data_IF_925953355965
#
_entry.id   IF_925953355965
#
_cell.length_a   1.000
_cell.length_b   1.000
_cell.length_c   1.000
_cell.angle_alpha   90.00
_cell.angle_beta   90.00
_cell.angle_gamma   90.00
#
_symmetry.space_group_name_H-M   'P 1'
#
loop_
_entity.id
_entity.type
_entity.pdbx_description
1 polymer ?
#
# COMPACT_ATOMS: atom_id res chain seq x y z
N UNK A 1 5.06 17.69 8.32
CA UNK A 1 6.25 16.72 7.11
C UNK A 1 5.47 15.12 7.32
N UNK A 2 6.03 14.34 6.23
CA UNK A 2 5.41 13.53 6.33
C UNK A 2 6.01 12.24 6.98
N UNK A 3 8.10 12.56 7.33
CA UNK A 3 8.88 12.04 8.08
C UNK A 3 8.35 12.02 9.35
N UNK A 4 7.25 13.27 9.77
CA UNK A 4 7.22 13.67 11.44
C UNK A 4 6.06 13.11 11.48
N UNK A 5 4.93 12.82 10.62
CA UNK A 5 4.23 11.86 10.85
C UNK A 5 4.20 10.23 11.40
N UNK A 6 5.75 9.80 10.63
CA UNK A 6 6.19 8.86 10.40
C UNK A 6 6.85 7.73 12.14
N UNK A 7 7.44 9.35 12.11
CA UNK A 7 7.94 8.86 14.04
C UNK A 7 7.07 8.87 14.70
N UNK A 8 6.00 9.57 14.69
CA UNK A 8 4.90 9.64 15.61
C UNK A 8 3.87 8.48 15.61
N UNK A 9 3.93 8.12 14.44
CA UNK A 9 3.06 6.69 14.47
C UNK A 9 4.02 5.18 15.05
N UNK A 10 5.58 5.36 14.50
CA UNK A 10 6.29 4.18 15.33
C UNK A 10 6.27 4.60 16.75
N UNK A 11 6.09 5.76 17.38
CA UNK A 11 5.77 5.57 18.73
C UNK A 11 5.33 4.63 19.44
N UNK A 12 4.20 3.81 18.86
CA UNK A 12 3.28 2.97 19.28
C UNK A 12 3.85 1.68 18.90
N UNK A 13 3.44 0.59 20.19
CA UNK A 13 3.44 -1.02 20.13
C UNK A 13 2.17 -1.41 19.57
N UNK A 14 1.96 -1.03 18.42
CA UNK A 14 0.78 -1.09 17.50
C UNK A 14 1.02 -2.90 17.52
N UNK A 15 -0.23 -3.25 17.06
CA UNK A 15 -0.43 -4.86 16.75
C UNK A 15 -1.67 -5.09 16.75
N UNK A 16 -2.57 -6.46 16.21
CA UNK A 16 -3.62 -6.77 15.88
C UNK A 16 -4.33 -6.35 16.63
N UNK A 17 -4.13 -6.74 17.89
CA UNK A 17 -4.98 -6.30 19.24
C UNK A 17 -3.70 -5.82 20.12
N UNK A 18 -3.91 -4.72 20.23
CA UNK A 18 -3.18 -4.10 21.63
C UNK A 18 -3.87 -2.50 21.94
N UNK A 19 -3.06 -2.32 23.32
CA UNK A 19 -3.79 -1.04 24.15
C UNK A 19 -3.56 0.19 23.63
N UNK A 20 -2.28 -0.08 22.98
CA UNK A 20 -1.56 1.52 21.77
C UNK A 20 -2.87 1.62 21.29
N UNK A 21 -3.40 0.90 20.16
CA UNK A 21 -3.88 0.92 18.88
C UNK A 21 -4.98 1.95 18.85
N UNK A 22 -5.67 2.28 20.00
CA UNK A 22 -6.43 3.64 20.69
C UNK A 22 -5.51 4.62 20.35
N UNK A 23 -4.46 4.62 20.88
CA UNK A 23 -3.56 6.05 20.89
C UNK A 23 -3.13 6.06 19.47
N UNK A 24 -2.85 5.11 18.75
CA UNK A 24 -2.41 5.52 17.61
C UNK A 24 -3.34 6.13 16.34
N UNK A 25 -4.23 5.31 16.58
CA UNK A 25 -6.11 5.86 15.54
C UNK A 25 -6.51 7.03 16.50
N UNK A 26 -6.48 7.72 17.59
CA UNK A 26 -5.88 8.88 17.67
C UNK A 26 -5.37 10.24 17.41
N UNK A 27 -4.03 9.54 17.03
CA UNK A 27 -3.13 10.22 16.27
C UNK A 27 -3.06 10.08 15.15
N UNK A 28 -3.42 9.32 14.08
CA UNK A 28 -4.40 9.65 12.85
C UNK A 28 -5.26 10.41 12.73
N UNK A 29 -6.17 10.31 13.38
CA UNK A 29 -7.52 11.24 13.64
C UNK A 29 -7.12 12.86 13.85
N UNK A 30 -6.36 13.34 14.30
CA UNK A 30 -5.77 14.41 14.08
C UNK A 30 -5.40 15.07 12.70
N UNK A 31 -5.07 13.99 11.86
CA UNK A 31 -4.52 14.61 10.43
C UNK A 31 -5.72 13.85 9.32
N UNK A 32 -7.00 13.60 9.39
CA UNK A 32 -7.94 13.00 8.99
C UNK A 32 -8.95 12.32 9.70
N UNK A 33 -10.36 12.76 9.56
CA UNK A 33 -11.52 12.52 10.64
C UNK A 33 -11.57 10.95 10.11
N UNK A 34 -11.58 10.07 11.34
CA UNK A 34 -11.79 8.17 11.42
C UNK A 34 -13.17 8.23 11.82
N UNK A 35 -13.70 6.89 11.26
CA UNK A 35 -15.00 6.15 12.03
C UNK A 35 -13.99 4.81 12.22
N UNK A 36 -14.50 4.64 13.06
CA UNK A 36 -13.29 3.36 13.93
C UNK A 36 -14.84 2.26 13.98
N UNK A 37 -13.96 0.97 13.18
CA UNK A 37 -14.81 -0.23 13.60
C UNK A 37 -14.15 -1.00 14.63
N UNK A 38 -14.83 -1.85 15.34
CA UNK A 38 -14.28 -2.84 16.61
C UNK A 38 -14.88 -4.20 16.32
N UNK A 39 -13.57 -4.70 16.59
CA UNK A 39 -13.78 -6.52 16.41
C UNK A 39 -13.53 -6.78 17.39
N UNK A 40 -14.37 -7.72 18.51
CA UNK A 40 -13.77 -8.39 19.48
C UNK A 40 -13.09 -9.53 19.19
N UNK A 41 -12.24 -9.99 20.19
CA UNK A 41 -11.59 -11.12 20.40
C UNK A 41 -12.31 -12.05 20.92
N UNK A 42 -12.13 -13.23 19.75
CA UNK A 42 -13.02 -14.52 19.86
C UNK A 42 -13.69 -14.11 18.21
N UNK A 43 -14.12 -13.45 17.50
CA UNK A 43 -14.77 -13.13 16.75
C UNK A 43 -14.60 -14.20 15.58
N UNK A 44 -15.02 -14.93 14.60
CA UNK A 44 -14.64 -15.46 13.47
C UNK A 44 -15.17 -15.59 12.61
N UNK A 45 -14.77 -15.49 11.20
CA UNK A 45 -15.16 -15.26 9.88
C UNK A 45 -14.39 -16.34 8.79
N UNK A 46 -14.58 -17.12 8.02
CA UNK A 46 -13.93 -18.33 7.05
C UNK A 46 -12.69 -18.73 7.75
N UNK A 47 -12.61 -18.95 9.14
CA UNK A 47 -11.25 -19.49 9.65
C UNK A 47 -10.64 -18.49 10.02
N UNK A 48 -10.80 -17.38 9.96
CA UNK A 48 -10.00 -16.23 10.54
C UNK A 48 -10.56 -15.87 12.13
N UNK A 49 -9.51 -15.56 12.95
CA UNK A 49 -10.11 -15.39 14.44
C UNK A 49 -9.44 -14.13 14.74
N UNK A 50 -10.26 -13.14 15.49
CA UNK A 50 -9.86 -12.00 15.78
C UNK A 50 -8.74 -12.36 17.33
N UNK A 51 -7.69 -12.13 17.12
CA UNK A 51 -6.92 -12.96 18.60
C UNK A 51 -7.12 -11.79 20.45
N UNK A 52 -6.84 -12.35 20.98
CA UNK A 52 -6.97 -11.76 22.11
C UNK A 52 -5.87 -10.57 22.22
N UNK A 53 -5.97 -10.02 23.74
CA UNK A 53 -5.53 -8.63 23.50
C UNK A 53 -3.77 -9.50 24.61
N UNK A 54 -2.64 -9.51 24.12
CA UNK A 54 -1.87 -10.43 24.01
C UNK A 54 -0.81 -9.35 25.02
N UNK A 55 0.28 -9.86 26.05
CA UNK A 55 1.32 -9.09 26.76
C UNK A 55 2.34 -9.35 26.94
N UNK A 56 3.53 -8.96 27.03
CA UNK A 56 4.27 -9.38 28.16
C UNK A 56 4.60 -9.08 29.51
N UNK A 57 4.66 -9.81 30.15
CA UNK A 57 4.65 -9.23 31.83
C UNK A 57 6.18 -9.74 32.52
N UNK A 58 6.70 -10.15 31.85
CA UNK A 58 8.30 -10.93 32.52
C UNK A 58 8.72 -11.33 31.17
N UNK A 59 10.25 -11.24 30.65
CA UNK A 59 10.59 -11.86 29.95
C UNK A 59 12.51 -11.99 30.02
N UNK A 60 13.07 -12.96 30.85
CA UNK A 60 13.89 -12.76 31.47
C UNK A 60 14.62 -14.23 30.60
N UNK A 61 15.97 -14.33 30.74
CA UNK A 61 16.84 -15.45 30.79
C UNK A 61 18.00 -15.52 31.29
N UNK A 62 18.34 -16.39 32.39
CA UNK A 62 19.76 -16.50 33.45
C UNK A 62 20.52 -17.58 32.71
N UNK A 63 21.59 -17.64 32.62
CA UNK A 63 22.49 -18.36 32.54
C UNK A 63 23.36 -18.71 33.64
N UNK A 64 23.31 -19.77 34.69
CA UNK A 64 24.12 -20.11 36.14
C UNK A 64 23.89 -18.88 37.07
N UNK A 65 22.78 -18.29 36.82
CA UNK A 65 22.10 -17.23 37.87
C UNK A 65 22.22 -15.67 37.33
N UNK A 66 23.18 -15.93 36.62
CA UNK A 66 23.44 -14.28 35.55
C UNK A 66 22.59 -14.24 34.81
N UNK A 67 21.77 -12.61 34.31
CA UNK A 67 21.08 -12.28 33.31
C UNK A 67 21.65 -12.30 32.20
N UNK A 68 20.91 -13.32 31.39
CA UNK A 68 21.65 -13.13 29.86
C UNK A 68 20.91 -12.67 28.73
N UNK A 69 19.77 -12.41 29.15
CA UNK A 69 18.91 -11.26 28.16
C UNK A 69 17.41 -11.04 29.15
N UNK A 70 17.45 -9.65 28.28
CA UNK A 70 15.74 -8.85 28.73
C UNK A 70 15.35 -9.06 27.36
N UNK A 71 14.37 -9.63 27.34
CA UNK A 71 13.28 -9.55 26.43
C UNK A 71 12.17 -8.45 26.54
N UNK A 72 12.14 -7.83 27.63
CA UNK A 72 11.24 -6.66 28.18
C UNK A 72 12.08 -5.45 27.57
N UNK A 73 13.21 -5.91 27.18
CA UNK A 73 13.98 -4.22 26.36
C UNK A 73 13.50 -3.60 25.23
N UNK A 74 12.50 -4.54 25.09
CA UNK A 74 12.15 -3.99 23.22
C UNK A 74 11.10 -4.92 23.49
N UNK A 75 10.22 -4.04 22.56
CA UNK A 75 8.53 -4.86 22.40
C UNK A 75 8.97 -5.63 21.23
N UNK A 76 9.99 -6.23 20.75
CA UNK A 76 10.42 -7.01 19.82
C UNK A 76 11.08 -8.80 20.61
N UNK A 77 11.22 -8.77 21.71
CA UNK A 77 12.13 -9.48 22.75
C UNK A 77 11.60 -10.72 22.37
N UNK A 78 10.38 -10.66 22.39
CA UNK A 78 9.33 -12.02 22.68
C UNK A 78 8.30 -12.18 21.11
N UNK A 79 8.53 -13.06 20.80
CA UNK A 79 7.58 -13.65 19.36
C UNK A 79 5.94 -13.13 19.72
N UNK A 80 5.25 -12.46 18.88
CA UNK A 80 4.20 -11.92 19.49
C UNK A 80 3.18 -13.07 19.60
N UNK A 81 2.39 -13.14 20.38
CA UNK A 81 1.29 -14.31 20.72
C UNK A 81 1.82 -15.13 21.47
N UNK A 82 3.43 -15.08 21.85
CA UNK A 82 4.31 -16.32 22.91
C UNK A 82 3.40 -17.15 23.77
N UNK A 83 3.13 -18.12 24.47
CA UNK A 83 2.59 -18.69 25.52
C UNK A 83 3.73 -18.43 27.03
N UNK A 84 3.49 -18.57 27.69
CA UNK A 84 4.45 -18.69 28.97
C UNK A 84 4.90 -19.66 29.15
N UNK A 85 6.40 -19.47 29.63
CA UNK A 85 7.03 -20.77 29.61
C UNK A 85 7.35 -20.14 30.92
N UNK A 86 7.89 -21.16 32.25
CA UNK A 86 9.06 -20.58 33.29
C UNK A 86 9.75 -22.13 33.74
N UNK A 87 10.97 -22.18 34.02
CA UNK A 87 11.61 -23.42 33.46
C UNK A 87 12.96 -23.37 33.80
N UNK A 88 13.84 -24.43 34.20
CA UNK A 88 14.95 -24.74 33.37
C UNK A 88 14.98 -25.52 32.61
N UNK A 89 16.19 -25.51 31.53
CA UNK A 89 16.56 -25.96 30.17
C UNK A 89 17.85 -26.31 29.85
N UNK A 90 18.48 -27.11 29.54
CA UNK A 90 19.73 -27.23 28.65
C UNK A 90 19.72 -26.50 27.22
N UNK A 91 20.77 -26.35 27.01
CA UNK A 91 20.76 -25.61 25.43
C UNK A 91 20.60 -25.76 24.16
N UNK A 92 20.17 -27.33 23.94
CA UNK A 92 19.56 -27.87 23.06
C UNK A 92 18.11 -27.86 23.43
N UNK A 93 17.71 -28.28 24.42
CA UNK A 93 16.57 -27.28 24.69
C UNK A 93 15.55 -26.36 24.26
N UNK A 94 16.74 -24.79 25.06
CA UNK A 94 16.55 -23.57 24.72
C UNK A 94 17.04 -23.13 23.66
N UNK A 95 17.56 -23.39 22.90
CA UNK A 95 18.23 -23.24 21.35
C UNK A 95 17.13 -23.30 19.93
N UNK A 96 16.08 -23.75 19.89
CA UNK A 96 15.31 -23.87 19.30
C UNK A 96 13.98 -23.24 19.81
N UNK A 97 14.04 -22.12 20.88
CA UNK A 97 13.10 -21.14 20.71
C UNK A 97 13.44 -19.69 20.96
N UNK A 98 14.88 -19.67 20.01
CA UNK A 98 15.44 -18.31 20.36
C UNK A 98 15.94 -18.22 18.67
N UNK A 99 15.21 -17.18 18.64
CA UNK A 99 15.09 -16.26 16.84
C UNK A 99 16.00 -15.10 16.84
N UNK A 100 16.94 -15.61 15.73
CA UNK A 100 17.39 -14.13 15.40
C UNK A 100 18.17 -13.79 14.21
N UNK A 101 19.28 -13.15 13.65
CA UNK A 101 20.09 -12.74 12.68
C UNK A 101 20.83 -12.83 12.86
N UNK A 102 22.15 -13.70 11.69
CA UNK A 102 23.61 -13.44 11.79
C UNK A 102 23.90 -11.66 10.99
N UNK A 103 23.30 -11.97 9.75
CA UNK A 103 23.36 -10.69 9.07
C UNK A 103 22.85 -9.07 9.12
N UNK A 104 21.88 -9.19 10.46
CA UNK A 104 21.64 -7.54 11.35
C UNK A 104 21.82 -8.45 13.05
N UNK A 105 23.14 -8.32 13.20
CA UNK A 105 23.55 -9.01 14.57
C UNK A 105 23.31 -8.28 15.80
N UNK A 106 22.55 -6.56 15.17
CA UNK A 106 22.26 -6.30 16.91
C UNK A 106 20.17 -5.82 16.60
N UNK A 107 19.61 -6.66 15.76
CA UNK A 107 18.44 -6.16 15.69
C UNK A 107 17.50 -7.69 16.12
N UNK A 108 16.46 -7.24 16.60
CA UNK A 108 15.48 -7.99 17.01
C UNK A 108 14.39 -8.19 15.94
N UNK A 109 14.11 -9.49 15.60
CA UNK A 109 13.34 -9.88 15.04
C UNK A 109 11.89 -9.79 15.11
N UNK A 110 10.74 -9.19 14.02
CA UNK A 110 9.46 -9.52 14.26
C UNK A 110 8.76 -10.68 13.75
N UNK A 111 8.43 -11.55 14.96
CA UNK A 111 8.24 -12.83 15.00
C UNK A 111 6.21 -12.93 15.03
N UNK A 112 5.48 -12.74 13.97
CA UNK A 112 4.38 -12.42 14.07
C UNK A 112 3.40 -13.07 13.66
N UNK A 113 3.72 -14.46 12.85
CA UNK A 113 2.69 -15.72 12.70
C UNK A 113 1.68 -15.49 13.58
N UNK A 114 1.73 -16.07 14.68
CA UNK A 114 0.90 -16.56 15.89
C UNK A 114 -0.79 -15.47 15.92
N UNK A 115 -0.42 -14.55 15.31
CA UNK A 115 -1.83 -13.75 15.68
C UNK A 115 -2.52 -13.60 14.69
N UNK A 116 -2.30 -14.70 13.30
CA UNK A 116 -2.75 -14.81 12.47
C UNK A 116 -3.23 -16.31 12.52
N UNK A 117 -2.55 -17.03 13.61
CA UNK A 117 -2.83 -18.61 13.48
C UNK A 117 -2.73 -18.80 14.83
N UNK A 118 -3.52 -18.41 15.93
CA UNK A 118 -3.46 -18.39 17.44
C UNK A 118 -3.56 -19.51 18.23
N UNK A 119 -4.04 -20.62 17.06
CA UNK A 119 -4.49 -22.18 17.81
C UNK A 119 -3.16 -22.66 17.92
N UNK A 120 -1.97 -22.39 16.82
CA UNK A 120 -0.57 -22.80 16.42
C UNK A 120 0.65 -22.55 17.46
N UNK A 121 -0.10 -21.06 18.83
CA UNK A 121 1.46 -20.32 19.25
C UNK A 121 1.83 -21.34 20.11
N UNK A 122 3.69 -21.00 20.66
CA UNK A 122 4.11 -22.19 21.11
C UNK A 122 5.07 -20.48 21.85
N UNK A 123 6.21 -20.64 22.56
CA UNK A 123 6.84 -19.73 22.74
C UNK A 123 8.00 -19.34 22.14
N UNK A 124 8.50 -18.33 21.94
CA UNK A 124 9.88 -17.87 21.29
C UNK A 124 10.53 -16.26 21.81
N UNK A 125 11.70 -16.52 21.92
CA UNK A 125 12.38 -15.11 22.45
C UNK A 125 13.05 -14.87 21.24
N UNK A 126 13.28 -13.24 20.49
CA UNK A 126 13.51 -12.87 19.56
C UNK A 126 14.65 -12.10 19.90
N UNK A 127 16.31 -12.34 19.99
CA UNK A 127 17.14 -11.98 20.46
C UNK A 127 18.36 -11.02 19.61
N UNK A 128 19.07 -10.02 19.77
CA UNK A 128 20.33 -9.83 18.59
C UNK A 128 21.51 -10.95 18.59
N UNK A 129 21.42 -11.07 17.35
CA UNK A 129 22.89 -12.33 17.29
C UNK A 129 24.18 -11.95 18.26
N UNK A 130 24.19 -11.19 18.03
CA UNK A 130 25.44 -10.55 19.29
C UNK A 130 25.04 -10.95 20.59
N UNK A 131 23.70 -11.31 21.35
CA UNK A 131 24.02 -11.77 22.51
C UNK A 131 23.59 -13.27 22.09
N UNK A 132 22.92 -13.62 21.47
CA UNK A 132 23.02 -15.33 20.54
C UNK A 132 24.12 -16.14 20.71
N UNK A 133 25.22 -15.31 20.63
CA UNK A 133 26.97 -16.21 20.07
C UNK A 133 27.52 -16.27 21.15
N UNK A 134 27.03 -15.32 22.42
CA UNK A 134 27.84 -15.62 23.00
C UNK A 134 27.31 -16.76 24.02
N UNK A 135 26.00 -17.58 23.73
CA UNK A 135 25.39 -18.73 24.66
C UNK A 135 25.98 -19.75 24.09
N UNK A 136 25.92 -20.75 24.25
CA UNK A 136 26.22 -21.82 24.59
C UNK A 136 25.60 -23.10 25.46
N UNK A 137 26.21 -24.17 25.64
CA UNK A 137 26.70 -25.17 26.32
C UNK A 137 26.56 -24.51 28.20
N UNK A 138 25.27 -25.06 28.59
CA UNK A 138 25.03 -24.79 29.71
C UNK A 138 23.22 -24.75 30.34
N UNK A 139 23.28 -24.40 31.78
CA UNK A 139 21.92 -24.31 32.43
C UNK A 139 21.30 -23.41 32.30
N UNK A 140 20.17 -23.25 31.89
CA UNK A 140 19.43 -22.02 31.58
C UNK A 140 17.97 -21.88 32.49
N UNK A 141 17.61 -21.03 32.92
CA UNK A 141 16.51 -20.34 33.47
C UNK A 141 15.60 -19.77 33.11
N UNK A 142 14.61 -19.86 32.09
CA UNK A 142 13.50 -19.17 31.30
C UNK A 142 12.21 -18.79 32.22
N UNK A 143 12.62 -17.60 32.25
CA UNK A 143 11.09 -16.58 32.92
C UNK A 143 10.42 -15.74 31.97
N UNK A 144 9.51 -16.44 31.21
CA UNK A 144 8.52 -15.66 30.00
C UNK A 144 6.69 -16.02 31.07
N UNK A 145 6.53 -14.68 31.28
CA UNK A 145 5.09 -14.84 31.36
C UNK A 145 4.63 -13.67 30.78
N UNK A 146 3.37 -13.99 30.06
CA UNK A 146 2.60 -13.50 29.15
C UNK A 146 1.27 -13.63 29.58
N UNK A 147 0.44 -12.23 29.28
CA UNK A 147 -1.35 -12.58 29.62
C UNK A 147 -2.18 -12.58 28.16
N UNK A 148 -3.47 -13.04 28.19
CA UNK A 148 -4.43 -13.06 26.96
C UNK A 148 -5.56 -12.59 27.77
N UNK A 149 -6.08 -11.15 27.44
CA UNK A 149 -7.19 -10.28 28.02
C UNK A 149 -7.89 -10.30 26.79
N UNK A 150 -9.44 -10.39 26.96
CA UNK A 150 -10.33 -10.25 25.75
C UNK A 150 -9.64 -8.55 25.61
N UNK A 151 -10.01 -8.19 23.83
CA UNK A 151 -9.80 -6.79 23.85
C UNK A 151 -10.19 -6.61 22.25
N UNK A 152 -10.06 -5.59 21.68
CA UNK A 152 -10.85 -5.28 20.42
C UNK A 152 -9.99 -4.59 19.07
N UNK A 153 -10.10 -5.47 17.83
CA UNK A 153 -8.82 -5.38 16.90
C UNK A 153 -9.89 -3.58 16.28
N UNK A 154 -9.36 -3.21 16.16
CA UNK A 154 -9.30 -1.61 15.45
C UNK A 154 -9.33 -1.62 13.84
N UNK A 155 -10.74 -1.43 12.98
CA UNK A 155 -10.27 -0.89 11.98
C UNK A 155 -10.64 0.61 11.60
N UNK A 156 -10.02 1.88 11.06
CA UNK A 156 -10.70 2.71 10.68
C UNK A 156 -10.93 2.91 8.96
N UNK A 157 -11.92 4.11 8.68
CA UNK A 157 -11.39 4.78 8.03
C UNK A 157 -11.52 6.28 7.54
N UNK A 158 -11.70 6.77 6.50
CA UNK A 158 -11.81 7.61 5.96
C UNK A 158 -12.38 8.08 4.59
N UNK A 159 -13.66 8.72 4.25
CA UNK A 159 -14.68 8.68 3.43
C UNK A 159 -14.23 10.10 3.07
N UNK A 160 -13.98 10.33 1.41
CA UNK A 160 -13.96 11.73 0.60
C UNK A 160 -15.29 11.33 -0.01
N UNK A 161 -16.38 12.15 -0.10
CA UNK A 161 -17.39 12.32 -1.10
C UNK A 161 -16.86 12.97 -2.66
N UNK A 162 -17.44 12.42 -3.31
CA UNK A 162 -16.84 12.77 -4.95
C UNK A 162 -18.52 13.23 -5.74
N UNK A 163 -18.44 13.26 -6.73
CA UNK A 163 -20.08 13.43 -7.12
C UNK A 163 -20.77 12.10 -7.89
N UNK A 164 -19.89 11.48 -7.67
CA UNK A 164 -20.95 9.49 -7.79
C UNK A 164 -20.24 9.05 -6.16
N UNK A 165 -21.16 7.92 -6.23
CA UNK A 165 -21.00 7.00 -5.22
C UNK A 165 -20.28 6.08 -5.25
N UNK A 166 -19.84 5.74 -6.37
CA UNK A 166 -18.62 4.97 -6.88
C UNK A 166 -17.10 5.35 -5.96
N UNK A 167 -16.99 4.07 -5.75
CA UNK A 167 -15.56 4.75 -4.83
C UNK A 167 -14.04 3.84 -5.06
N UNK A 168 -13.31 4.77 -4.83
CA UNK A 168 -11.55 4.30 -5.23
C UNK A 168 -11.17 3.72 -3.67
N UNK A 169 -10.94 2.67 -3.41
CA UNK A 169 -10.66 2.17 -2.35
C UNK A 169 -8.65 2.45 -1.77
N UNK A 170 -7.98 3.16 -0.89
CA UNK A 170 -6.87 2.92 -0.57
C UNK A 170 -6.75 2.25 0.82
N UNK A 171 -5.72 1.72 0.71
CA UNK A 171 -5.63 0.47 2.07
C UNK A 171 -4.27 0.56 3.03
N UNK A 172 -3.55 0.52 3.65
CA UNK A 172 -2.74 0.82 4.23
C UNK A 172 -2.64 -0.59 5.79
N UNK A 173 -1.81 -1.23 6.28
CA UNK A 173 -1.67 -1.48 7.42
C UNK A 173 -1.23 -0.85 8.60
N UNK A 174 -1.47 -1.33 9.95
CA UNK A 174 -1.05 -0.55 10.82
C UNK A 174 -0.98 -0.73 12.28
N UNK A 175 -0.24 -3.38 11.75
CA UNK A 175 -0.37 -3.78 12.70
C UNK A 175 1.47 -4.19 13.24
N UNK A 176 2.19 -3.10 12.49
CA UNK A 176 3.18 -3.27 12.84
C UNK A 176 4.05 -2.87 14.29
N UNK A 177 4.36 -2.90 15.19
CA UNK A 177 5.08 -2.42 16.12
C UNK A 177 6.23 -1.65 15.89
N UNK A 178 6.44 -0.30 15.92
CA UNK A 178 7.52 0.38 15.90
C UNK A 178 8.75 0.06 14.53
N UNK A 179 7.58 -0.39 13.46
CA UNK A 179 8.22 -0.70 12.53
C UNK A 179 8.22 0.91 11.37
N UNK A 180 8.44 1.24 10.65
CA UNK A 180 8.42 2.59 9.85
C UNK A 180 8.16 1.97 8.31
N UNK A 181 9.01 1.31 7.87
CA UNK A 181 8.83 1.28 6.24
C UNK A 181 7.59 0.55 6.30
N UNK A 182 7.40 -0.51 6.52
CA UNK A 182 6.93 -1.38 6.60
C UNK A 182 5.14 -1.21 7.53
N UNK A 183 4.15 -0.90 7.00
CA UNK A 183 2.99 -0.20 7.54
C UNK A 183 2.93 1.26 7.75
N UNK A 184 3.85 2.07 8.35
CA UNK A 184 3.68 3.42 8.59
C UNK A 184 3.87 4.17 7.58
N UNK A 185 5.03 4.12 6.82
CA UNK A 185 5.38 4.99 5.69
C UNK A 185 4.48 5.07 4.58
N UNK A 186 3.64 3.83 4.41
CA UNK A 186 2.40 3.46 3.48
C UNK A 186 1.09 4.09 3.93
N UNK A 187 0.95 4.04 5.37
CA UNK A 187 -0.02 5.04 5.80
C UNK A 187 0.02 6.71 5.96
N UNK A 188 1.30 7.05 6.08
CA UNK A 188 1.55 8.83 6.11
C UNK A 188 1.79 8.93 4.53
N UNK A 189 2.04 8.02 3.50
CA UNK A 189 1.78 8.82 2.17
C UNK A 189 0.78 8.96 1.80
N UNK A 190 -0.61 7.84 2.52
CA UNK A 190 -2.15 7.72 2.43
C UNK A 190 -2.32 9.21 2.84
N UNK A 191 -2.29 9.15 4.05
CA UNK A 191 -2.88 10.24 4.83
C UNK A 191 -2.71 11.78 3.77
N UNK A 192 -1.41 11.80 3.31
CA UNK A 192 -0.84 12.97 2.67
C UNK A 192 -1.56 13.26 1.57
N UNK A 193 -2.23 11.99 0.42
CA UNK A 193 -2.74 11.85 -0.50
C UNK A 193 -4.13 12.14 0.05
N UNK A 194 -4.66 11.87 1.11
CA UNK A 194 -6.49 12.01 1.06
C UNK A 194 -6.74 13.62 1.94
N UNK A 195 -5.45 14.29 2.15
CA UNK A 195 -5.78 15.36 2.44
C UNK A 195 -5.32 16.48 1.40
N UNK A 196 -4.64 16.03 0.37
CA UNK A 196 -4.80 16.32 -1.12
C UNK A 196 -5.99 16.16 -2.05
N UNK A 197 -6.58 14.97 -1.51
CA UNK A 197 -7.94 14.81 -2.35
C UNK A 197 -9.08 15.95 -2.00
N UNK A 198 -8.85 15.80 -0.33
CA UNK A 198 -9.81 16.70 0.69
C UNK A 198 -9.96 18.30 -0.12
N UNK A 199 -8.82 18.61 -0.88
CA UNK A 199 -8.94 19.99 -1.74
C UNK A 199 -8.96 19.91 -3.41
N UNK A 200 -9.44 18.55 -3.62
CA UNK A 200 -9.64 18.09 -5.34
C UNK A 200 -11.44 17.84 -5.01
N UNK A 201 -12.35 18.83 -6.35
CA UNK A 201 -13.33 18.20 -6.73
C UNK A 201 -13.50 16.84 -8.05
N UNK A 202 -13.70 16.11 -7.45
CA UNK A 202 -13.70 14.39 -7.92
C UNK A 202 -15.12 14.12 -8.35
N UNK A 203 -14.89 13.42 -9.37
CA UNK A 203 -16.09 11.92 -9.85
C UNK A 203 -16.10 11.55 -8.82
N UNK A 204 -15.39 10.72 -8.60
CA UNK A 204 -15.45 9.83 -7.62
C UNK A 204 -15.33 9.89 -6.18
N UNK A 205 -15.61 9.09 -5.82
CA UNK A 205 -16.05 9.32 -4.13
C UNK A 205 -14.49 8.03 -4.10
N UNK A 206 -13.76 8.87 -2.27
CA UNK A 206 -12.23 7.79 -2.28
C UNK A 206 -12.69 7.49 -0.83
N UNK A 207 -11.78 6.16 -0.53
CA UNK A 207 -11.98 6.03 0.76
C UNK A 207 -10.72 5.61 1.45
N UNK A 208 -10.16 6.03 2.55
CA UNK A 208 -8.73 5.19 3.34
C UNK A 208 -9.62 3.95 3.84
N UNK A 209 -8.93 2.76 4.17
CA UNK A 209 -9.32 2.20 4.92
C UNK A 209 -7.73 1.91 5.66
N UNK A 210 -7.44 1.68 7.27
CA UNK A 210 -6.48 1.66 8.09
C UNK A 210 -7.07 0.27 9.32
N UNK A 211 -6.10 -0.17 8.88
CA UNK A 211 -6.16 -1.76 10.14
C UNK A 211 -5.11 -2.75 10.46
N UNK A 212 -5.24 -3.74 10.62
CA UNK A 212 -4.39 -5.08 10.72
C UNK A 212 -3.81 -5.55 9.21
N UNK A 213 -3.26 -6.10 8.92
CA UNK A 213 -2.74 -6.81 7.89
C UNK A 213 -3.75 -7.88 7.60
N UNK A 214 -4.20 -8.22 6.61
CA UNK A 214 -5.53 -8.81 6.21
C UNK A 214 -6.81 -9.06 7.35
N UNK A 215 -6.77 -9.46 8.48
CA UNK A 215 -7.39 -9.70 9.13
C UNK A 215 -8.19 -8.52 9.20
N UNK A 216 -8.06 -7.27 9.52
CA UNK A 216 -8.12 -5.98 9.53
C UNK A 216 -9.76 -5.93 8.00
N UNK A 217 -9.17 -5.80 7.17
CA UNK A 217 -9.52 -5.82 5.77
C UNK A 217 -10.72 -6.83 5.42
N UNK A 218 -10.09 -8.50 6.39
CA UNK A 218 -11.61 -9.11 6.20
C UNK A 218 -12.70 -9.31 7.05
N UNK A 219 -12.37 -8.38 8.14
CA UNK A 219 -13.56 -8.22 8.93
C UNK A 219 -14.25 -7.08 9.03
N UNK A 220 -13.33 -6.13 8.39
CA UNK A 220 -14.18 -4.73 7.62
C UNK A 220 -15.14 -4.72 6.55
N UNK A 221 -14.65 -5.82 5.56
CA UNK A 221 -15.49 -6.49 4.60
C UNK A 221 -16.87 -7.51 4.62
N UNK A 222 -16.28 -7.96 5.97
CA UNK A 222 -17.60 -8.73 6.28
C UNK A 222 -18.43 -8.71 6.87
N UNK A 223 -18.40 -7.06 7.38
CA UNK A 223 -19.95 -6.16 8.06
C UNK A 223 -19.90 -5.23 6.87
N UNK A 224 -19.21 -4.70 5.95
CA UNK A 224 -20.02 -4.27 5.07
C UNK A 224 -21.06 -4.10 4.43
N UNK A 225 -22.20 -3.63 4.64
CA UNK A 225 -23.17 -3.81 3.39
C UNK A 225 -22.63 -3.55 2.12
N UNK A 226 -24.00 -4.84 1.66
CA UNK A 226 -23.39 -5.72 -0.04
C UNK A 226 -23.28 -4.36 -1.13
N UNK A 227 -23.92 -3.56 -1.03
CA UNK A 227 -24.36 -2.05 -1.63
C UNK A 227 -23.31 -1.42 -1.71
N UNK A 228 -22.56 -1.08 -0.80
CA UNK A 228 -21.83 -0.79 -0.58
C UNK A 228 -19.93 -1.32 -1.17
N UNK A 229 -19.87 -2.51 -0.46
CA UNK A 229 -19.08 -3.12 -1.36
C UNK A 229 -19.18 -3.23 -3.25
N UNK A 230 -20.35 -3.42 -3.85
CA UNK A 230 -20.71 -3.32 -4.99
C UNK A 230 -20.78 -1.90 -5.60
N UNK A 231 -20.01 -0.71 -5.07
CA UNK A 231 -20.11 0.47 -5.49
C UNK A 231 -17.91 0.84 -5.39
N UNK A 232 -17.42 -0.15 -5.28
CA UNK A 232 -16.30 0.12 -5.16
C UNK A 232 -15.68 -0.56 -6.42
N UNK A 233 -14.97 0.46 -7.26
CA UNK A 233 -14.57 0.00 -8.11
C UNK A 233 -13.23 -0.46 -8.68
N UNK A 234 -12.53 0.11 -7.98
CA UNK A 234 -11.05 -0.80 -7.46
C UNK A 234 -10.68 -0.25 -6.46
N UNK A 235 -9.07 -0.10 -6.04
CA UNK A 235 -7.98 0.23 -4.91
C UNK A 235 -6.70 -0.16 -5.13
N UNK A 236 -6.32 1.14 -4.26
CA UNK A 236 -4.55 0.44 -3.95
C UNK A 236 -4.70 0.19 -2.44
N UNK A 237 -3.50 -1.22 -2.73
CA UNK A 237 -2.63 -1.16 -1.46
C UNK A 237 -1.38 -0.62 -1.22
N UNK A 238 -1.06 0.17 -0.64
CA UNK A 238 0.56 0.57 -0.26
C UNK A 238 1.23 0.81 1.21
N UNK A 239 2.79 0.63 1.00
CA UNK A 239 3.16 0.08 1.96
C UNK A 239 4.68 0.26 1.33
N UNK A 240 6.21 0.16 2.30
CA UNK A 240 7.07 0.09 2.07
C UNK A 240 7.69 1.36 0.98
N UNK A 241 7.13 2.66 1.51
CA UNK A 241 8.06 3.67 0.27
C UNK A 241 9.00 4.34 0.46
N UNK A 242 9.65 4.07 1.81
CA UNK A 242 10.87 5.08 2.18
C UNK A 242 12.17 4.39 1.72
N UNK A 243 12.70 3.50 1.26
CA UNK A 243 13.84 3.11 0.78
C UNK A 243 14.22 3.05 -0.11
N UNK A 244 15.44 2.99 -1.11
CA UNK A 244 15.41 3.37 -2.69
C UNK A 244 15.55 1.78 -4.00
N UNK A 245 14.71 1.53 -3.17
CA UNK A 245 13.81 0.35 -4.29
C UNK A 245 13.19 0.84 -5.32
N UNK A 246 13.04 0.71 -6.70
CA UNK A 246 11.87 0.86 -7.47
C UNK A 246 10.76 0.61 -6.94
N UNK A 247 10.03 1.61 -7.62
CA UNK A 247 8.65 1.71 -7.06
C UNK A 247 8.07 0.43 -8.06
N UNK A 248 7.71 -0.56 -7.11
CA UNK A 248 6.61 -1.88 -7.99
C UNK A 248 5.65 -1.40 -7.65
N UNK A 249 4.63 -1.49 -8.81
CA UNK A 249 3.50 -1.96 -8.74
C UNK A 249 3.14 -3.56 -8.79
N UNK A 250 2.22 -4.14 -8.52
CA UNK A 250 1.63 -5.38 -8.52
C UNK A 250 -0.22 -5.28 -9.44
N UNK A 251 -0.05 -5.75 -10.81
CA UNK A 251 -1.11 -5.96 -11.53
C UNK A 251 -2.35 -6.34 -10.33
N UNK A 252 -3.84 -5.82 -10.77
CA UNK A 252 -4.94 -6.86 -9.83
C UNK A 252 -5.01 -7.89 -10.86
N UNK A 253 -6.05 -9.05 -10.30
CA UNK A 253 -5.67 -10.09 -10.17
C UNK A 253 -5.76 -10.74 -11.36
N UNK A 254 -6.63 -10.14 -12.70
CA UNK A 254 -6.96 -10.66 -13.91
C UNK A 254 -6.32 -9.71 -14.60
N UNK A 255 -5.76 -8.73 -14.29
CA UNK A 255 -4.81 -7.51 -14.89
C UNK A 255 -5.45 -6.88 -16.43
N UNK A 256 -4.86 -5.55 -16.85
CA UNK A 256 -5.69 -4.85 -17.95
C UNK A 256 -6.87 -3.98 -17.35
N UNK A 257 -7.12 -3.99 -15.85
CA UNK A 257 -7.82 -3.01 -15.04
C UNK A 257 -7.65 -1.60 -15.43
N UNK A 258 -8.67 -0.82 -15.72
CA UNK A 258 -8.58 0.85 -16.22
C UNK A 258 -7.16 1.06 -15.17
N UNK A 259 -7.41 0.54 -13.26
CA UNK A 259 -6.09 0.64 -12.49
C UNK A 259 -4.68 0.55 -13.03
N UNK A 260 -4.54 -0.61 -13.48
CA UNK A 260 -3.26 -1.16 -14.11
C UNK A 260 -3.12 -0.53 -14.70
N UNK A 261 -3.86 -0.15 -15.93
CA UNK A 261 -3.17 0.89 -17.04
C UNK A 261 -2.47 2.37 -16.47
N UNK A 262 -3.60 3.23 -14.98
CA UNK A 262 -3.11 4.47 -14.87
C UNK A 262 -2.06 4.01 -13.97
N UNK A 263 -1.60 3.13 -13.54
CA UNK A 263 0.00 3.04 -12.78
C UNK A 263 0.62 2.87 -13.55
N UNK A 264 0.47 2.01 -15.39
CA UNK A 264 1.33 1.96 -16.10
C UNK A 264 1.85 3.03 -16.58
N UNK A 265 1.36 3.78 -16.75
CA UNK A 265 1.28 5.40 -17.46
C UNK A 265 2.37 6.31 -16.58
N UNK A 266 1.50 6.37 -15.10
CA UNK A 266 1.89 7.18 -14.42
C UNK A 266 3.50 6.42 -13.36
N UNK A 267 3.92 5.66 -13.03
CA UNK A 267 5.07 4.83 -13.46
C UNK A 267 5.73 5.45 -14.51
N UNK A 268 5.64 4.94 -15.29
CA UNK A 268 6.83 5.08 -16.51
C UNK A 268 7.12 6.72 -16.59
N UNK A 269 6.36 7.49 -16.73
CA UNK A 269 6.47 8.90 -17.41
C UNK A 269 6.57 9.83 -15.74
N UNK A 270 6.44 9.50 -14.57
CA UNK A 270 6.25 10.43 -13.22
C UNK A 270 7.43 9.21 -12.02
N UNK A 271 8.32 8.26 -12.50
CA UNK A 271 8.73 7.78 -11.28
C UNK A 271 10.14 7.47 -11.89
N UNK A 272 11.11 7.72 -10.92
CA UNK A 272 12.31 7.59 -11.09
C UNK A 272 13.18 6.27 -11.58
N UNK A 273 12.51 5.14 -11.37
CA UNK A 273 12.44 4.03 -11.10
C UNK A 273 11.52 3.18 -11.01
N UNK A 274 10.74 2.18 -11.69
CA UNK A 274 10.11 1.18 -11.58
C UNK A 274 10.13 0.23 -12.09
N UNK A 275 9.23 -1.17 -11.39
CA UNK A 275 8.78 -2.14 -12.30
C UNK A 275 7.18 -2.89 -12.02
N UNK A 276 6.57 -3.21 -13.06
CA UNK A 276 5.23 -3.72 -13.09
C UNK A 276 4.91 -5.26 -13.00
N UNK A 277 5.00 -5.96 -12.26
CA UNK A 277 4.46 -7.43 -12.04
C UNK A 277 3.16 -7.83 -11.71
N UNK A 278 2.79 -9.33 -11.93
CA UNK A 278 1.87 -9.79 -11.95
C UNK A 278 1.16 -9.77 -10.35
N UNK A 279 0.02 -10.13 -10.73
CA UNK A 279 -0.90 -10.33 -8.95
C UNK A 279 0.20 -11.15 -8.16
N UNK A 280 0.30 -10.80 -6.89
CA UNK A 280 1.07 -11.68 -5.69
C UNK A 280 2.70 -11.69 -6.00
N UNK A 281 3.29 -11.07 -7.16
CA UNK A 281 5.05 -11.04 -7.46
C UNK A 281 5.58 -9.68 -7.27
N UNK A 282 4.68 -9.03 -5.89
CA UNK A 282 5.47 -7.86 -5.42
C UNK A 282 5.41 -8.55 -3.58
N UNK A 283 5.12 -7.79 -2.65
CA UNK A 283 5.14 -8.72 -1.12
C UNK A 283 4.32 -8.94 -0.72
N UNK A 284 2.92 -8.17 -1.52
CA UNK A 284 1.81 -9.16 -1.13
C UNK A 284 1.40 -9.08 0.07
N UNK A 285 0.25 -8.17 0.10
CA UNK A 285 -0.50 -8.00 2.00
C UNK A 285 -1.83 -8.06 1.31
N UNK A 286 -2.91 -7.09 1.51
CA UNK A 286 -4.58 -7.10 1.48
C UNK A 286 -5.23 -7.34 0.25
N UNK A 287 -4.08 -6.50 -0.66
CA UNK A 287 -4.64 -6.72 -2.37
C UNK A 287 -5.38 -8.11 -2.37
N UNK A 288 -5.15 -9.49 -1.62
CA UNK A 288 -5.85 -10.57 -1.62
C UNK A 288 -6.61 -10.62 -1.10
N UNK A 289 -7.30 -9.96 -0.05
CA UNK A 289 -8.38 -9.92 0.46
C UNK A 289 -9.79 -9.08 -0.05
N UNK A 290 -8.89 -8.36 -0.60
CA UNK A 290 -10.17 -7.08 -1.69
C UNK A 290 -10.54 -7.92 -2.96
N UNK A 291 -9.37 -8.89 -3.67
CA UNK A 291 -9.92 -9.35 -4.86
C UNK A 291 -10.33 -10.70 -4.36
N UNK A 292 -10.54 -10.97 -3.52
CA UNK A 292 -11.10 -12.58 -2.89
C UNK A 292 -12.38 -12.60 -3.18
N UNK A 293 -12.78 -14.31 -3.90
CA UNK A 293 -14.34 -14.44 -4.78
C UNK A 293 -15.65 -14.11 -3.58
N UNK A 294 -16.21 -13.16 -4.36
CA UNK A 294 -17.50 -12.79 -3.90
C UNK A 294 -17.60 -10.94 -3.77
N UNK A 295 -15.99 -10.31 -3.39
CA UNK A 295 -15.54 -9.68 -3.17
C UNK A 295 -15.09 -9.26 -4.66
N UNK A 296 -14.07 -9.45 -5.12
CA UNK A 296 -13.22 -9.36 -6.39
C UNK A 296 -13.09 -7.75 -6.96
N UNK A 297 -13.01 -7.10 -5.53
CA UNK A 297 -12.35 -5.33 -6.07
C UNK A 297 -11.05 -5.10 -6.70
N UNK A 298 -11.28 -5.01 -7.80
CA UNK A 298 -9.87 -4.72 -8.27
C UNK A 298 -8.56 -3.99 -7.82
N UNK A 299 -7.56 -4.65 -7.28
CA UNK A 299 -6.55 -4.28 -6.25
C UNK A 299 -5.17 -3.95 -6.73
N UNK A 300 -4.88 -3.01 -6.79
CA UNK A 300 -2.99 -2.59 -7.20
C UNK A 300 -2.33 -2.46 -5.52
N UNK A 301 -1.65 -3.56 -5.61
CA UNK A 301 -0.25 -3.12 -4.22
C UNK A 301 0.70 -2.11 -5.22
N UNK A 302 1.37 -1.21 -4.21
CA UNK A 302 2.34 -0.59 -5.07
C UNK A 302 3.51 -0.27 -3.20
N UNK A 303 4.52 -0.59 -3.76
CA UNK A 303 5.94 -0.36 -2.89
C UNK A 303 7.05 -0.16 -3.43
N UNK A 304 8.24 -0.36 -2.46
CA UNK A 304 9.14 -0.48 -2.58
C UNK A 304 10.75 -1.86 -2.60
N UNK A 305 9.46 -3.09 -2.24
CA UNK A 305 10.23 -3.91 -2.03
C UNK A 305 10.84 -4.34 -3.50
N UNK A 306 12.06 -5.18 -2.72
CA UNK A 306 13.28 -5.00 -4.13
C UNK A 306 12.95 -6.80 -4.06
N UNK A 307 12.76 -7.81 -3.65
CA UNK A 307 12.80 -9.14 -3.58
C UNK A 307 11.41 -9.38 -2.06
N UNK A 308 10.75 -10.47 -3.21
CA UNK A 308 9.36 -10.57 -2.35
C UNK A 308 9.45 -11.83 -1.20
N UNK A 309 10.86 -12.15 -1.03
CA UNK A 309 11.21 -12.56 0.27
C UNK A 309 12.05 -12.16 1.15
N UNK A 310 12.70 -10.97 0.89
CA UNK A 310 13.43 -10.12 1.12
C UNK A 310 13.43 -8.51 0.99
N UNK A 311 11.82 -8.44 1.45
CA UNK A 311 11.52 -6.71 0.67
C UNK A 311 12.38 -5.29 0.80
N UNK A 312 13.34 -5.20 1.90
CA UNK A 312 14.27 -4.44 2.06
C UNK A 312 15.03 -5.21 3.20
N UNK A 313 16.39 -4.41 3.41
CA UNK A 313 17.37 -5.41 4.36
C UNK A 313 16.88 -4.91 5.93
N UNK A 314 16.30 -3.77 6.18
CA UNK A 314 15.67 -4.00 7.77
C UNK A 314 14.18 -5.06 7.66
N UNK A 315 13.62 -5.20 6.84
CA UNK A 315 11.71 -5.65 6.44
C UNK A 315 11.97 -6.73 8.29
N UNK A 316 11.08 -6.53 8.52
CA UNK A 316 10.60 -7.36 9.80
C UNK A 316 11.47 -6.85 10.90
N UNK A 317 12.74 -6.15 11.35
CA UNK A 317 13.30 -5.98 12.06
C UNK A 317 12.81 -5.04 12.99
N UNK A 318 13.81 -4.84 14.24
CA UNK A 318 13.84 -3.39 15.60
C UNK A 318 14.71 -2.36 14.40
N UNK A 319 15.25 -2.68 13.42
CA UNK A 319 15.86 -1.29 12.44
C UNK A 319 15.27 -0.70 11.25
N UNK A 320 13.95 -1.36 11.26
CA UNK A 320 13.06 -0.57 10.61
C UNK A 320 12.57 0.88 10.90
N UNK A 321 13.45 1.74 11.38
CA UNK A 321 13.44 2.57 12.03
C UNK A 321 13.29 4.08 11.36
N UNK A 322 12.10 5.32 11.29
CA UNK A 322 11.89 6.03 10.73
C UNK A 322 13.10 6.95 10.21
N UNK A 323 14.39 6.74 10.60
CA UNK A 323 15.47 7.50 10.20
C UNK A 323 16.09 6.39 8.93
N UNK A 324 15.46 5.22 8.50
CA UNK A 324 15.86 4.62 7.40
C UNK A 324 15.40 5.30 6.03
N UNK A 325 13.53 6.33 6.66
CA UNK A 325 13.32 6.57 5.04
C UNK A 325 13.69 8.00 4.71
N UNK A 326 13.85 7.78 3.42
CA UNK A 326 14.32 8.61 2.31
C UNK A 326 13.25 9.60 1.93
N UNK A 327 12.85 10.74 2.65
CA UNK A 327 11.63 11.87 2.38
C UNK A 327 11.65 11.63 0.72
N UNK A 328 12.26 11.89 -0.04
CA UNK A 328 12.38 12.34 -1.10
C UNK A 328 11.35 11.01 -1.97
N UNK A 329 11.68 9.82 -1.61
CA UNK A 329 11.03 8.39 -2.05
C UNK A 329 9.48 8.61 -1.92
N UNK A 330 9.27 8.42 -0.79
CA UNK A 330 7.62 8.93 -0.08
C UNK A 330 6.94 10.35 -1.07
N UNK A 331 8.19 11.18 -0.84
CA UNK A 331 6.93 12.20 -2.19
C UNK A 331 7.28 12.26 -3.63
N UNK A 332 8.08 11.07 -4.05
CA UNK A 332 8.02 10.12 -5.37
C UNK A 332 6.83 9.54 -5.45
N UNK A 333 6.25 8.53 -4.72
CA UNK A 333 5.41 7.97 -4.22
C UNK A 333 3.82 8.55 -4.48
N UNK A 334 3.79 9.36 -3.44
CA UNK A 334 2.83 10.50 -3.46
C UNK A 334 2.54 11.05 -5.14
N UNK A 335 3.52 11.36 -5.46
CA UNK A 335 3.59 12.32 -7.09
C UNK A 335 2.93 11.43 -7.84
N UNK A 336 3.44 9.91 -8.08
CA UNK A 336 2.75 8.62 -8.76
C UNK A 336 0.99 8.42 -8.98
N UNK A 337 0.74 8.24 -7.05
CA UNK A 337 -0.24 8.15 -6.67
C UNK A 337 -1.39 9.18 -7.10
N UNK A 338 -0.91 10.52 -7.37
CA UNK A 338 -1.17 11.97 -7.37
C UNK A 338 -1.70 11.97 -9.17
N UNK A 339 -0.88 11.14 -9.92
CA UNK A 339 -0.48 10.93 -11.54
C UNK A 339 -1.71 9.83 -11.90
N UNK A 340 -2.05 8.66 -11.06
CA UNK A 340 -3.15 7.78 -10.91
C UNK A 340 -4.32 7.91 -10.75
N UNK A 341 -4.51 8.79 -9.43
CA UNK A 341 -6.26 9.78 -9.04
C UNK A 341 -6.26 10.82 -10.37
N UNK A 342 -5.45 11.14 -11.01
CA UNK A 342 -5.67 12.41 -12.08
C UNK A 342 -6.25 11.35 -13.27
N UNK A 343 -5.37 10.40 -13.85
CA UNK A 343 -5.62 9.78 -14.70
C UNK A 343 -7.25 8.92 -14.94
N UNK A 344 -7.69 8.61 -13.33
CA UNK A 344 -8.55 7.90 -13.02
C UNK A 344 -10.08 9.15 -13.34
N UNK A 345 -9.50 10.63 -12.79
CA UNK A 345 -10.79 11.39 -12.39
C UNK A 345 -11.23 11.62 -13.81
N UNK A 346 -10.25 12.43 -14.94
CA UNK A 346 -10.24 12.86 -15.87
C UNK A 346 -9.75 11.69 -17.62
N UNK A 347 -10.10 10.68 -17.27
CA UNK A 347 -10.23 9.34 -18.20
C UNK A 347 -11.24 9.87 -19.16
N UNK A 348 -11.58 9.90 -20.36
CA UNK A 348 -12.17 10.89 -21.49
C UNK A 348 -11.93 10.09 -22.99
N UNK A 349 -13.09 9.62 -22.99
CA UNK A 349 -13.47 8.94 -25.03
C UNK A 349 -13.43 10.40 -25.34
N UNK A 350 -13.01 10.23 -27.04
CA UNK A 350 -13.05 11.54 -27.37
C UNK A 350 -13.78 11.28 -28.63
N UNK A 351 -14.41 12.17 -29.16
CA UNK A 351 -15.32 12.35 -30.31
C UNK A 351 -14.79 13.34 -31.25
N UNK A 352 -14.69 13.50 -32.65
CA UNK A 352 -14.71 14.79 -33.51
C UNK A 352 -15.63 15.06 -33.79
N UNK A 353 -16.12 16.29 -34.51
CA UNK A 353 -16.91 17.08 -34.88
C UNK A 353 -16.97 17.49 -36.22
N UNK A 354 -15.92 17.38 -37.30
CA UNK A 354 -15.66 17.72 -38.23
C UNK A 354 -15.08 16.06 -39.35
N UNK A 355 -15.09 16.22 -40.39
CA UNK A 355 -14.57 15.44 -41.29
C UNK A 355 -13.59 15.46 -42.40
N UNK A 356 -12.54 14.59 -42.26
CA UNK A 356 -11.12 15.33 -43.30
C UNK A 356 -10.50 15.59 -42.20
N UNK A 357 -8.99 15.55 -42.56
CA UNK A 357 -8.00 16.24 -41.91
C UNK A 357 -7.92 17.84 -41.43
N UNK A 358 -7.72 18.03 -40.33
CA UNK A 358 -7.63 19.49 -40.06
C UNK A 358 -6.48 20.08 -39.61
N UNK A 359 -6.01 21.19 -40.55
CA UNK A 359 -4.65 22.04 -40.63
C UNK A 359 -4.42 21.77 -39.44
N UNK A 360 -3.63 21.46 -39.09
CA UNK A 360 -3.56 21.72 -37.00
C UNK A 360 -2.53 23.35 -36.73
N UNK A 361 -1.56 23.09 -37.90
CA UNK A 361 -0.54 24.74 -37.97
C UNK A 361 -1.43 25.53 -38.11
N UNK A 362 -2.78 25.54 -39.19
CA UNK A 362 -3.49 26.70 -39.12
C UNK A 362 -3.39 27.85 -38.34
N UNK A 363 -3.03 28.86 -37.85
CA UNK A 363 -2.74 29.88 -36.73
C UNK A 363 -4.60 30.21 -36.20
N UNK A 364 -5.65 29.63 -37.10
CA UNK A 364 -7.01 29.39 -36.38
C UNK A 364 -6.59 28.44 -35.62
N UNK A 365 -6.38 27.22 -35.71
CA UNK A 365 -6.68 26.14 -34.68
C UNK A 365 -5.29 26.07 -33.57
N UNK A 366 -3.94 26.32 -34.63
CA UNK A 366 -2.53 26.57 -33.54
C UNK A 366 -2.47 25.22 -32.57
N UNK A 367 -2.82 24.54 -33.14
CA UNK A 367 -2.74 23.10 -32.20
C UNK A 367 -1.70 22.09 -32.91
N UNK A 368 -0.66 22.51 -33.77
CA UNK A 368 0.17 21.73 -34.14
C UNK A 368 1.46 21.44 -32.45
N UNK A 369 1.94 20.40 -32.82
CA UNK A 369 2.86 20.02 -32.42
C UNK A 369 4.57 19.59 -33.32
N UNK A 370 5.57 20.56 -32.87
CA UNK A 370 6.68 20.59 -33.87
C UNK A 370 7.21 18.94 -33.91
N UNK A 371 8.28 19.05 -35.49
CA UNK A 371 8.81 17.92 -35.28
C UNK A 371 9.71 17.85 -35.83
N UNK A 372 11.05 17.17 -35.85
CA UNK A 372 12.30 17.40 -35.86
C UNK A 372 11.87 17.37 -37.65
N UNK A 373 13.19 18.48 -38.30
CA UNK A 373 12.72 19.16 -39.65
C UNK A 373 14.52 18.26 -40.29
N UNK A 374 15.02 17.74 -40.81
CA UNK A 374 15.70 17.15 -41.70
C UNK A 374 16.91 18.44 -42.25
N UNK A 375 16.07 19.07 -42.49
CA UNK A 375 16.71 20.65 -43.40
C UNK A 375 17.15 21.64 -42.44
N UNK A 376 16.36 21.97 -41.37
CA UNK A 376 16.37 23.05 -39.80
C UNK A 376 16.92 22.06 -38.73
N UNK A 377 17.84 22.25 -37.71
CA UNK A 377 18.13 21.94 -36.34
C UNK A 377 17.12 23.10 -35.66
N UNK A 378 16.06 22.45 -34.81
CA UNK A 378 15.13 22.53 -34.21
C UNK A 378 15.59 22.16 -32.52
N UNK A 379 15.70 23.13 -31.27
CA UNK A 379 15.36 22.79 -30.26
C UNK A 379 14.32 22.05 -29.76
N UNK A 380 14.18 20.89 -29.66
CA UNK A 380 12.55 20.25 -29.76
C UNK A 380 13.06 19.54 -28.27
N UNK A 381 11.72 18.82 -27.54
CA UNK A 381 12.31 18.11 -26.45
C UNK A 381 12.23 16.75 -26.69
N UNK A 382 12.62 15.34 -26.57
CA UNK A 382 12.96 14.36 -26.26
C UNK A 382 11.86 13.71 -27.12
N UNK A 383 10.77 13.87 -26.30
CA UNK A 383 9.43 13.24 -26.87
C UNK A 383 8.61 13.76 -28.14
N UNK A 384 9.18 14.58 -28.71
CA UNK A 384 8.62 15.61 -29.83
C UNK A 384 8.42 14.79 -31.02
N UNK A 385 8.95 13.30 -31.65
CA UNK A 385 8.60 12.63 -32.68
C UNK A 385 7.33 11.39 -31.87
N UNK A 386 7.18 11.46 -30.88
CA UNK A 386 5.89 10.70 -30.34
C UNK A 386 5.09 11.16 -30.39
N UNK A 387 5.20 12.91 -30.30
CA UNK A 387 3.83 13.45 -30.77
C UNK A 387 3.75 14.22 -31.96
N UNK A 388 4.89 13.76 -32.98
CA UNK A 388 4.66 13.98 -34.33
C UNK A 388 3.95 12.42 -34.63
N UNK A 389 4.17 11.63 -34.21
CA UNK A 389 3.86 9.92 -34.85
C UNK A 389 1.60 10.08 -34.35
N UNK A 390 1.90 10.68 -32.51
CA UNK A 390 0.62 10.74 -32.27
C UNK A 390 -0.22 11.72 -33.67
N UNK A 391 0.03 12.79 -33.96
CA UNK A 391 -0.58 13.26 -34.79
C UNK A 391 -1.00 12.68 -35.89
N UNK A 392 -0.17 12.25 -36.22
CA UNK A 392 -0.57 11.44 -37.77
C UNK A 392 -1.40 10.48 -37.96
N UNK A 393 -1.82 10.01 -36.67
CA UNK A 393 -2.91 8.91 -36.30
C UNK A 393 -4.13 9.77 -35.61
N UNK A 394 -4.13 10.47 -34.86
CA UNK A 394 -4.69 11.26 -34.03
C UNK A 394 -5.97 11.49 -34.36
N UNK A 395 -6.42 11.52 -35.34
CA UNK A 395 -7.90 12.02 -35.76
C UNK A 395 -8.75 10.37 -36.01
N UNK A 396 -7.90 9.53 -36.11
CA UNK A 396 -8.67 8.28 -36.18
C UNK A 396 -9.00 7.31 -35.01
N UNK A 397 -8.60 7.97 -33.85
CA UNK A 397 -8.82 7.91 -32.00
C UNK A 397 -9.33 8.28 -31.70
N UNK A 398 -9.63 9.57 -31.74
CA UNK A 398 -11.09 10.49 -32.09
C UNK A 398 -12.60 9.80 -32.60
N UNK A 399 -12.95 8.85 -32.61
CA UNK A 399 -14.53 8.15 -33.11
C UNK A 399 -14.76 7.65 -31.80
N UNK A 400 -14.77 7.98 -30.27
CA UNK A 400 -15.46 7.47 -29.24
C UNK A 400 -14.45 6.23 -29.03
N UNK A 401 -13.89 5.07 -29.40
CA UNK A 401 -13.87 4.20 -29.62
C UNK A 401 -12.90 3.93 -28.37
N UNK A 402 -11.35 4.50 -28.31
CA UNK A 402 -10.49 5.18 -27.62
C UNK A 402 -10.42 5.90 -26.27
N UNK A 403 -10.02 5.53 -25.12
CA UNK A 403 -9.87 6.70 -23.90
C UNK A 403 -8.32 7.36 -24.05
N UNK A 404 -8.27 8.54 -23.70
CA UNK A 404 -6.86 9.19 -23.76
C UNK A 404 -5.96 8.55 -23.14
N UNK A 405 -6.14 7.58 -21.87
CA UNK A 405 -5.39 6.40 -21.33
C UNK A 405 -4.74 5.61 -22.49
N UNK A 406 -6.33 5.15 -23.27
CA UNK A 406 -5.32 4.41 -23.84
C UNK A 406 -4.73 4.81 -25.21
N UNK A 407 -4.38 6.16 -25.55
CA UNK A 407 -3.66 6.47 -26.74
C UNK A 407 -3.02 7.01 -26.10
N UNK A 408 -2.63 7.70 -24.81
CA UNK A 408 -1.33 8.24 -23.99
C UNK A 408 -0.63 6.94 -24.11
N UNK A 409 -0.93 5.58 -23.77
CA UNK A 409 0.08 4.24 -23.32
C UNK A 409 0.24 4.08 -24.81
N UNK A 410 -0.18 3.67 -25.94
CA UNK A 410 -0.34 3.30 -27.39
C UNK A 410 1.19 4.19 -27.64
N UNK A 411 1.15 5.26 -27.37
CA UNK A 411 1.96 6.47 -27.96
C UNK A 411 3.30 7.04 -26.66
N UNK A 412 3.41 6.00 -25.62
CA UNK A 412 4.02 6.20 -24.67
C UNK A 412 4.47 7.75 -24.60
N UNK A 413 3.21 8.44 -24.10
CA UNK A 413 3.20 10.01 -23.54
C UNK A 413 2.53 10.57 -22.34
N UNK A 414 3.04 10.84 -21.72
CA UNK A 414 2.41 11.44 -20.55
C UNK A 414 1.12 11.54 -20.43
N UNK A 415 -0.02 11.09 -19.95
CA UNK A 415 -1.61 11.39 -19.59
C UNK A 415 -1.94 12.41 -19.65
N UNK A 416 -1.40 13.07 -18.34
CA UNK A 416 -1.84 14.42 -18.24
C UNK A 416 -1.26 15.47 -18.96
N UNK A 417 -0.48 15.73 -19.98
CA UNK A 417 0.20 16.41 -21.54
C UNK A 417 -0.79 16.33 -22.22
N UNK A 418 -1.28 14.86 -22.91
CA UNK A 418 -2.22 14.64 -24.06
C UNK A 418 -3.40 15.20 -23.31
N UNK A 419 -4.17 14.79 -22.08
CA UNK A 419 -5.09 15.13 -21.58
C UNK A 419 -5.86 16.94 -21.85
N UNK A 420 -4.68 17.59 -21.47
CA UNK A 420 -4.61 18.90 -21.27
C UNK A 420 -4.12 19.54 -23.60
N UNK A 421 -3.78 18.75 -23.77
CA UNK A 421 -3.67 19.20 -25.50
C UNK A 421 -4.49 19.05 -25.87
N UNK A 422 -5.77 17.56 -25.62
CA UNK A 422 -7.05 17.45 -26.72
C UNK A 422 -7.56 18.47 -25.66
N UNK A 423 -7.87 18.66 -24.29
CA UNK A 423 -9.06 19.70 -23.74
C UNK A 423 -8.62 21.62 -24.84
N UNK A 424 -7.71 21.74 -25.71
CA UNK A 424 -7.30 22.42 -26.28
C UNK A 424 -8.42 22.55 -28.00
N UNK A 425 -8.37 20.91 -28.52
CA UNK A 425 -9.14 20.63 -29.19
C UNK A 425 -10.60 21.14 -28.75
N UNK A 426 -11.45 20.95 -27.88
CA UNK A 426 -12.09 20.74 -27.03
C UNK A 426 -12.67 22.32 -27.16
N UNK A 427 -12.25 22.93 -26.59
CA UNK A 427 -12.26 24.62 -26.61
C UNK A 427 -12.41 25.61 -28.03
N UNK A 428 -11.18 24.16 -29.01
CA UNK A 428 -12.01 25.34 -30.40
C UNK A 428 -13.11 24.58 -31.26
N UNK A 429 -14.51 23.71 -30.60
CA UNK A 429 -14.74 23.05 -30.66
C UNK A 429 -14.81 22.14 -31.97
N UNK A 430 -13.79 21.05 -31.81
CA UNK A 430 -13.28 20.16 -32.64
C UNK A 430 -13.94 18.73 -32.58
N UNK A 431 -13.68 18.57 -30.79
CA UNK A 431 -14.21 17.23 -30.82
C UNK A 431 -15.30 17.70 -29.42
N UNK A 432 -15.58 16.71 -28.89
CA UNK A 432 -16.48 16.81 -27.76
C UNK A 432 -15.52 15.65 -26.78
N UNK A 433 -15.93 15.97 -25.32
CA UNK A 433 -15.25 14.97 -24.72
C UNK A 433 -16.19 14.05 -23.22
N UNK A 434 -15.97 12.98 -23.58
CA UNK A 434 -16.68 12.05 -22.68
C UNK A 434 -16.03 11.38 -21.51
N UNK A 435 -16.80 10.80 -20.27
CA UNK A 435 -15.79 10.57 -19.32
C UNK A 435 -16.26 9.03 -19.63
N UNK A 436 -14.62 8.29 -19.14
CA UNK A 436 -15.19 6.72 -19.17
C UNK A 436 -14.77 6.51 -18.15
N UNK A 437 -16.43 5.86 -17.46
CA UNK A 437 -16.19 5.50 -16.10
C UNK A 437 -15.53 4.40 -16.05
N UNK A 438 -14.98 3.99 -14.39
CA UNK A 438 -14.44 2.64 -14.35
C UNK A 438 -15.35 1.79 -13.68
N UNK A 439 -15.25 0.84 -14.86
CA UNK A 439 -15.90 -0.24 -14.54
C UNK A 439 -15.34 -1.50 -14.09
N UNK A 440 -16.33 -2.45 -13.12
CA UNK A 440 -16.02 -3.18 -12.63
C UNK A 440 -16.86 -4.34 -12.79
N UNK A 441 -16.37 -5.76 -13.14
CA UNK A 441 -17.15 -7.03 -13.15
C UNK A 441 -17.77 -7.71 -11.95
N UNK A 442 -18.99 -7.33 -12.06
CA UNK A 442 -19.92 -7.81 -10.75
C UNK A 442 -19.24 -9.46 -10.28
N UNK A 443 -18.93 -9.42 -9.20
CA UNK A 443 -18.55 -10.75 -8.55
C UNK A 443 -19.49 -12.04 -8.71
N UNK A 444 -19.46 -13.13 -9.02
CA UNK A 444 -20.53 -14.34 -9.13
C UNK A 444 -20.39 -14.63 -7.24
N UNK A 445 -21.32 -14.67 -6.64
CA UNK A 445 -21.90 -14.72 -5.06
C UNK A 445 -22.06 -16.07 -4.87
N UNK A 446 -22.11 -16.93 -3.88
CA UNK A 446 -22.55 -18.00 -3.51
C UNK A 446 -24.01 -16.86 -3.04
N UNK A 447 -24.84 -18.05 -2.91
CA UNK A 447 -25.82 -17.88 -1.87
C UNK A 447 -25.86 -18.39 -0.82
N UNK A 448 -25.85 -17.37 0.51
CA UNK A 448 -25.79 -18.02 2.05
C UNK A 448 -26.13 -19.50 2.30
#
# INVERSE_FOLDING_TARGET
>A
MMQQLVHDLCSFAANVVADDNAGLFARIHRELPLEIFHFSSGETYNGWQVPQNWRVRRAKVYKEGVEVFDGESHTLGVGRYSKSFTGDLEWEGLRPHLVTNPDLPEAYLFHCMWQYRPWDADWVLCMPYIVYRDLGPGHYRVELQTEYKPGQMLVAHHHKAGRSDKTIVFNSHTCHPHMANDGFAGTAVLIRLFQWLAEQDTYYSYRLVLGPEHLGSVFYLRDLPRGEVDRMVCGVFAEMPGTNGALKATATFAGGHMIDQAFANALQHHSRAHVQVPWRKGAGNDETVWEAPGYEVPFVEITRCEDQWAPYREYHTSLDTPELMIPARMEEMLAVLKQVVHSLEDNVTVERRFDGLICLSNPQFDLYMERPDPAVNKELEADAEKWGHLLDCLFRYMDGSMTVLDIARRHDLPFDRLRRYLGRFEEKGLVSLHRAAIQRTAPQRMRP
#
